data_IF_202941518955
#
_entry.id   IF_202941518955
#
_cell.length_a   1.000
_cell.length_b   1.000
_cell.length_c   1.000
_cell.angle_alpha   90.00
_cell.angle_beta   90.00
_cell.angle_gamma   90.00
#
_symmetry.space_group_name_H-M   'P 1'
#
loop_
_entity.id
_entity.type
_entity.pdbx_description
1 polymer ?
#
# COMPACT_ATOMS: atom_id res chain seq x y z
N UNK A 1 18.99 11.40 6.30
CA UNK A 1 17.68 11.82 6.88
C UNK A 1 16.90 10.31 6.04
N UNK A 2 16.27 9.82 6.80
CA UNK A 2 15.78 8.27 6.06
C UNK A 2 14.60 9.26 4.91
N UNK A 3 14.51 8.28 3.77
CA UNK A 3 13.62 9.11 2.86
C UNK A 3 12.22 8.45 2.96
N UNK A 4 11.35 9.18 3.19
CA UNK A 4 9.73 8.77 3.11
C UNK A 4 8.69 9.21 2.57
N UNK A 5 8.13 8.91 1.75
CA UNK A 5 6.69 9.16 0.93
C UNK A 5 5.15 8.98 1.55
N UNK A 6 4.82 9.82 1.23
CA UNK A 6 3.27 10.21 1.62
C UNK A 6 2.82 9.09 0.24
N UNK A 7 1.22 9.09 0.94
CA UNK A 7 0.60 8.63 0.14
C UNK A 7 -0.01 9.25 -1.45
N UNK A 8 -0.15 10.81 -1.08
CA UNK A 8 0.11 11.36 -2.06
C UNK A 8 1.11 11.77 -2.87
N UNK A 9 2.51 11.91 -2.96
CA UNK A 9 3.95 11.42 -3.25
C UNK A 9 3.55 10.29 -4.11
N UNK A 10 3.34 8.81 -3.42
CA UNK A 10 2.87 7.91 -3.83
C UNK A 10 2.10 7.38 -4.82
N UNK A 11 0.79 8.41 -4.94
CA UNK A 11 0.07 8.80 -5.85
C UNK A 11 -0.04 9.61 -7.27
N UNK A 12 1.73 10.54 -7.05
CA UNK A 12 1.68 11.18 -7.91
C UNK A 12 3.40 10.46 -8.86
N UNK A 13 3.64 9.56 -8.48
CA UNK A 13 4.43 8.55 -9.16
C UNK A 13 3.71 7.44 -9.60
N UNK A 14 2.97 6.62 -9.14
CA UNK A 14 2.28 5.67 -9.16
C UNK A 14 0.86 6.18 -9.83
N UNK A 15 0.50 4.86 -11.49
CA UNK A 15 -0.65 5.10 -11.58
C UNK A 15 -2.02 4.53 -11.24
N UNK A 16 -2.00 3.30 -10.16
CA UNK A 16 -2.18 2.63 -9.54
C UNK A 16 -3.43 3.73 -8.20
N UNK A 17 -4.70 3.55 -8.51
CA UNK A 17 -5.38 4.12 -7.52
C UNK A 17 -6.69 3.23 -6.78
N UNK A 18 -7.55 3.81 -6.26
CA UNK A 18 -8.71 3.02 -5.41
C UNK A 18 -9.18 2.37 -6.29
N UNK A 19 -9.42 0.67 -6.42
CA UNK A 19 -9.33 0.27 -4.94
C UNK A 19 -7.75 -0.79 -5.07
N UNK A 20 -6.88 -0.47 -6.15
CA UNK A 20 -5.77 -1.16 -6.63
C UNK A 20 -4.78 -0.28 -5.98
N UNK A 21 -4.64 0.61 -5.32
CA UNK A 21 -3.33 1.22 -4.66
C UNK A 21 -2.94 0.70 -3.46
N UNK A 22 -2.01 -0.14 -3.12
CA UNK A 22 -2.00 -1.08 -2.07
C UNK A 22 -0.68 -0.61 -1.33
N UNK A 23 -0.32 0.36 -1.54
CA UNK A 23 0.88 1.37 -0.59
C UNK A 23 0.59 2.42 -0.10
N UNK A 24 0.49 2.64 1.17
CA UNK A 24 0.29 3.53 2.06
C UNK A 24 1.00 4.62 2.65
N UNK A 25 2.36 4.14 2.72
CA UNK A 25 3.52 4.90 2.79
C UNK A 25 5.16 4.14 2.41
N UNK A 26 6.04 5.03 2.18
CA UNK A 26 7.31 4.68 2.27
C UNK A 26 8.01 4.98 3.59
N UNK A 27 8.54 4.38 4.19
CA UNK A 27 8.79 4.56 5.13
C UNK A 27 10.64 4.61 5.59
N UNK A 28 11.02 3.83 4.20
CA UNK A 28 12.67 4.50 3.74
C UNK A 28 13.09 3.78 2.61
N UNK A 29 13.88 4.10 1.44
CA UNK A 29 14.19 3.78 0.45
C UNK A 29 15.73 4.45 -0.37
N UNK A 30 16.46 3.19 -0.86
CA UNK A 30 17.18 4.05 -1.44
C UNK A 30 17.32 3.67 -3.10
N UNK A 31 17.76 4.33 -3.67
CA UNK A 31 17.43 4.39 -5.08
C UNK A 31 17.95 3.35 -6.00
N UNK A 32 17.16 2.37 -6.71
CA UNK A 32 18.13 1.16 -7.31
C UNK A 32 18.26 0.38 -6.53
N UNK A 33 17.98 0.17 -5.37
CA UNK A 33 18.71 -0.89 -4.52
C UNK A 33 17.32 -1.53 -3.56
N UNK A 34 16.48 -0.85 -2.71
CA UNK A 34 15.46 -1.12 -1.81
C UNK A 34 14.32 -0.13 -1.35
N UNK A 35 13.13 -0.54 -0.92
CA UNK A 35 12.20 1.05 -0.87
C UNK A 35 12.06 -0.40 0.42
N UNK A 36 11.44 0.45 1.63
CA UNK A 36 10.69 -0.13 2.79
C UNK A 36 9.34 0.75 2.99
N UNK A 37 8.31 -0.11 2.48
CA UNK A 37 7.06 0.21 2.23
C UNK A 37 5.90 -0.37 3.51
N UNK A 38 4.81 0.07 3.52
CA UNK A 38 3.89 -0.37 4.60
C UNK A 38 2.58 -0.16 3.62
N UNK A 39 1.40 -1.00 4.51
CA UNK A 39 0.15 -1.66 3.73
C UNK A 39 -0.50 -1.59 5.16
N UNK A 40 -1.68 -1.12 5.55
CA UNK A 40 -1.99 -0.72 6.40
C UNK A 40 -3.41 -1.71 6.25
N UNK A 41 -3.79 -2.94 6.77
CA UNK A 41 -5.02 -4.01 6.34
C UNK A 41 -6.05 -3.63 7.44
N UNK A 42 -7.41 -3.44 6.74
CA UNK A 42 -8.32 -3.02 7.41
C UNK A 42 -10.16 -4.10 6.18
N UNK A 43 -10.52 -4.71 7.71
CA UNK A 43 -11.80 -5.62 6.97
C UNK A 43 -12.39 -5.38 6.32
N UNK A 44 -12.78 -3.65 5.95
CA UNK A 44 -13.40 -3.12 5.35
C UNK A 44 -13.05 -2.65 3.83
N UNK A 45 -12.08 -3.68 3.45
CA UNK A 45 -11.57 -3.44 2.13
C UNK A 45 -12.26 -4.77 1.41
N UNK A 46 -12.08 -4.31 -0.22
CA UNK A 46 -13.06 -4.66 -0.56
C UNK A 46 -13.06 -6.08 -1.10
N UNK A 47 -11.77 -6.91 -1.17
CA UNK A 47 -11.30 -8.02 -1.11
C UNK A 47 -11.87 -9.10 -0.48
N UNK A 48 -11.89 -8.80 0.95
CA UNK A 48 -12.32 -9.11 1.95
C UNK A 48 -13.77 -9.70 1.87
N UNK A 49 -14.56 -9.75 1.27
CA UNK A 49 -15.70 -10.08 0.82
C UNK A 49 -16.14 -11.25 -0.15
N UNK A 50 -14.87 -11.49 -0.46
CA UNK A 50 -14.62 -12.60 -1.71
C UNK A 50 -13.59 -13.87 -1.15
N UNK A 51 -12.03 -12.79 -0.15
CA UNK A 51 -11.31 -14.25 0.39
C UNK A 51 -11.35 -13.90 1.49
N UNK A 52 -11.49 -14.81 2.53
CA UNK A 52 -13.20 -15.68 1.77
C UNK A 52 -13.96 -15.17 2.74
N UNK A 53 -15.52 -15.35 1.87
CA UNK A 53 -16.51 -15.58 3.17
C UNK A 53 -16.29 -15.73 4.56
N UNK A 54 -16.73 -15.14 5.77
CA UNK A 54 -16.72 -15.39 6.65
C UNK A 54 -14.91 -15.94 7.48
N UNK A 55 -13.70 -15.56 6.68
CA UNK A 55 -12.52 -16.23 6.78
C UNK A 55 -11.38 -15.00 5.78
N UNK A 56 -11.33 -14.07 6.72
CA UNK A 56 -10.79 -12.89 5.88
C UNK A 56 -9.23 -13.04 5.87
N UNK A 57 -8.81 -13.47 4.35
CA UNK A 57 -6.85 -13.53 4.13
C UNK A 57 -7.15 -12.30 3.46
N UNK A 58 -5.77 -11.95 3.24
CA UNK A 58 -4.93 -10.91 2.36
C UNK A 58 -4.48 -11.49 1.83
#
# INVERSE_FOLDING_TARGET
MAKALTTREIMDILPHRSPFLLVDAIEDYKEGEYAIGRKCITYDEPYFQGHFPEMPIM
#
